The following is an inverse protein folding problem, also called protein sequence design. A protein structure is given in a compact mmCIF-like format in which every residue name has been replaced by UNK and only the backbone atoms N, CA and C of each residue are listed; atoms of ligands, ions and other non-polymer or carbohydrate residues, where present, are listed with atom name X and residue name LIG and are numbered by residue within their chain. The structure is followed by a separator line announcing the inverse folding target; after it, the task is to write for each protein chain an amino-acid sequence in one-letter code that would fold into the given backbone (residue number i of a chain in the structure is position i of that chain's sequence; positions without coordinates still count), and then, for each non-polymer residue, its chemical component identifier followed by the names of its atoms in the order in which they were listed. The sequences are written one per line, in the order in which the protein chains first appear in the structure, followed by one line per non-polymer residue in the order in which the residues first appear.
data_IF_804566893042
#
_entry.id   IF_804566893042
#
_cell.length_a   1.000
_cell.length_b   1.000
_cell.length_c   1.000
_cell.angle_alpha   90.00
_cell.angle_beta   90.00
_cell.angle_gamma   90.00
#
_symmetry.space_group_name_H-M   'P 1'
#
loop_
_entity.id
_entity.type
_entity.pdbx_description
1 polymer ?
#
# COMPACT_ATOMS: atom_id res chain seq x y z
N UNK A 1 -49.34 -12.95 -19.51
CA UNK A 1 -49.62 -12.56 -20.67
C UNK A 1 -50.64 -11.13 -20.78
N UNK A 2 -49.66 -10.08 -20.90
CA UNK A 2 -50.46 -8.88 -20.68
C UNK A 2 -51.25 -8.67 -22.09
N UNK A 3 -52.74 -8.37 -22.00
CA UNK A 3 -53.54 -7.90 -22.91
C UNK A 3 -53.16 -6.88 -24.06
N UNK A 4 -52.53 -6.62 -24.99
CA UNK A 4 -51.93 -5.84 -25.96
C UNK A 4 -53.17 -5.09 -25.84
N UNK A 5 -54.17 -4.98 -25.61
CA UNK A 5 -55.63 -3.80 -26.16
C UNK A 5 -56.11 -2.92 -24.96
N UNK A 6 -55.44 -3.20 -23.73
CA UNK A 6 -55.82 -2.48 -22.55
C UNK A 6 -54.93 -0.91 -22.83
N UNK A 7 -55.76 -0.21 -22.80
CA UNK A 7 -54.69 1.36 -23.11
C UNK A 7 -53.87 1.54 -21.74
N UNK A 8 -52.83 1.66 -21.73
CA UNK A 8 -51.72 1.88 -20.83
C UNK A 8 -52.20 3.81 -19.96
N UNK A 9 -52.75 3.52 -18.56
CA UNK A 9 -53.19 4.48 -17.73
C UNK A 9 -51.90 5.47 -18.04
N UNK A 10 -52.18 6.26 -17.31
CA UNK A 10 -50.92 7.66 -17.46
C UNK A 10 -50.12 7.40 -16.41
N UNK A 11 -50.13 6.81 -15.29
CA UNK A 11 -49.50 6.50 -14.72
C UNK A 11 -48.57 5.07 -14.84
N UNK A 12 -49.29 4.28 -15.67
CA UNK A 12 -48.54 3.41 -16.35
C UNK A 12 -47.43 3.68 -17.38
N UNK A 13 -47.68 4.69 -18.14
CA UNK A 13 -46.95 5.49 -19.23
C UNK A 13 -45.74 6.25 -18.55
N UNK A 14 -46.09 7.00 -17.70
CA UNK A 14 -44.99 7.72 -16.38
C UNK A 14 -44.23 6.75 -16.24
N UNK A 15 -44.46 5.51 -15.49
CA UNK A 15 -43.31 4.24 -14.93
C UNK A 15 -42.59 3.79 -16.26
N UNK A 16 -43.14 3.79 -16.94
CA UNK A 16 -42.16 2.94 -17.90
C UNK A 16 -41.34 3.96 -18.62
N UNK A 17 -41.60 5.12 -19.24
CA UNK A 17 -40.54 6.19 -18.97
C UNK A 17 -39.53 6.27 -18.24
N UNK A 18 -40.12 6.33 -17.06
CA UNK A 18 -39.32 6.79 -15.41
C UNK A 18 -38.46 5.68 -15.29
N UNK A 19 -38.48 4.38 -16.05
CA UNK A 19 -37.66 3.09 -16.18
C UNK A 19 -36.73 2.83 -17.51
N UNK A 20 -37.30 4.16 -17.93
CA UNK A 20 -36.18 3.79 -19.46
C UNK A 20 -35.19 5.30 -19.43
N UNK A 21 -35.69 6.68 -18.44
CA UNK A 21 -34.49 7.24 -18.12
C UNK A 21 -33.60 7.14 -17.56
N UNK A 22 -33.21 6.11 -16.47
CA UNK A 22 -31.60 6.17 -16.34
C UNK A 22 -31.41 6.62 -15.61
N UNK A 23 -32.21 7.64 -14.96
CA UNK A 23 -31.46 9.09 -14.12
C UNK A 23 -31.37 8.74 -13.13
N UNK A 24 -30.48 9.44 -12.24
CA UNK A 24 -30.45 9.61 -10.81
C UNK A 24 -32.07 9.63 -10.31
N UNK A 25 -31.87 8.86 -8.66
CA UNK A 25 -33.29 9.21 -8.77
C UNK A 25 -34.01 10.62 -8.11
N UNK A 26 -33.56 11.58 -7.94
CA UNK A 26 -33.56 13.21 -7.93
C UNK A 26 -34.37 13.64 -9.04
N UNK A 27 -33.43 13.75 -10.08
CA UNK A 27 -33.64 14.06 -11.39
C UNK A 27 -35.03 13.24 -11.89
N UNK A 28 -35.05 11.69 -11.85
CA UNK A 28 -35.97 10.77 -12.69
C UNK A 28 -37.55 11.23 -11.72
N UNK A 29 -37.18 11.88 -10.79
CA UNK A 29 -38.88 12.50 -9.64
C UNK A 29 -38.87 13.75 -10.52
N UNK A 30 -38.13 14.51 -10.60
CA UNK A 30 -38.47 15.93 -11.12
C UNK A 30 -38.99 16.06 -12.60
N UNK A 31 -38.28 14.85 -13.36
CA UNK A 31 -38.59 14.85 -14.90
C UNK A 31 -40.34 13.92 -15.22
N UNK A 32 -40.31 13.13 -14.32
CA UNK A 32 -42.02 12.12 -13.98
C UNK A 32 -42.60 13.79 -13.72
N UNK A 33 -42.66 14.06 -12.47
CA UNK A 33 -43.83 15.35 -12.39
C UNK A 33 -43.76 16.34 -13.26
N UNK A 34 -42.61 17.01 -14.49
CA UNK A 34 -42.99 17.60 -15.40
C UNK A 34 -43.01 17.12 -16.41
N UNK A 35 -43.04 15.83 -16.87
CA UNK A 35 -44.54 14.65 -18.11
C UNK A 35 -45.18 14.98 -17.44
N UNK A 36 -45.32 14.33 -16.08
CA UNK A 36 -47.02 14.34 -15.58
C UNK A 36 -47.94 15.90 -15.59
N UNK A 37 -46.94 17.03 -15.20
CA UNK A 37 -47.70 18.38 -15.70
C UNK A 37 -48.22 18.52 -16.89
N UNK A 38 -47.20 18.39 -18.18
CA UNK A 38 -47.26 18.81 -19.17
C UNK A 38 -48.51 17.64 -19.77
N UNK A 39 -48.81 16.46 -19.16
CA UNK A 39 -49.99 15.11 -19.84
C UNK A 39 -51.12 15.68 -19.31
N UNK A 40 -50.77 16.34 -17.57
CA UNK A 40 -52.09 17.20 -17.21
C UNK A 40 -52.51 18.05 -18.10
N UNK A 41 -51.79 19.12 -18.62
CA UNK A 41 -52.12 20.09 -19.32
C UNK A 41 -52.48 19.49 -20.76
N UNK A 42 -52.19 18.83 -21.15
CA UNK A 42 -52.41 18.29 -22.49
C UNK A 42 -53.63 17.67 -22.65
N UNK A 43 -53.95 17.10 -21.81
CA UNK A 43 -55.26 16.20 -21.15
C UNK A 43 -56.30 17.06 -21.11
N UNK A 44 -56.00 18.30 -20.63
CA UNK A 44 -57.12 19.37 -19.87
C UNK A 44 -57.15 20.13 -21.53
N UNK A 45 -56.62 20.80 -21.87
CA UNK A 45 -56.75 21.08 -23.53
C UNK A 45 -57.83 20.16 -24.40
N UNK A 46 -57.56 18.84 -24.70
CA UNK A 46 -58.02 18.15 -24.76
C UNK A 46 -59.86 17.75 -24.71
N UNK A 47 -59.58 17.88 -23.60
CA UNK A 47 -60.72 17.65 -22.76
C UNK A 47 -62.15 19.19 -22.96
N UNK A 48 -61.39 20.10 -23.53
CA UNK A 48 -61.69 21.94 -23.41
C UNK A 48 -62.24 21.71 -25.48
N UNK A 49 -61.82 20.93 -25.94
CA UNK A 49 -61.69 20.48 -27.52
C UNK A 49 -62.76 19.58 -27.53
N UNK A 50 -63.43 19.05 -26.65
CA UNK A 50 -65.03 18.07 -26.65
C UNK A 50 -64.86 16.59 -26.14
N UNK A 51 -63.29 16.23 -26.11
CA UNK A 51 -63.00 14.59 -25.93
C UNK A 51 -63.59 14.57 -24.52
N UNK A 52 -63.66 13.17 -24.31
CA UNK A 52 -64.26 12.56 -23.05
C UNK A 52 -62.79 11.88 -22.49
N UNK A 53 -62.38 12.67 -20.82
CA UNK A 53 -61.57 12.24 -20.25
C UNK A 53 -60.61 11.27 -20.92
N UNK A 54 -60.90 10.04 -20.49
CA UNK A 54 -60.19 8.66 -21.47
C UNK A 54 -59.76 8.82 -22.83
N UNK A 55 -60.30 9.36 -23.24
CA UNK A 55 -60.36 9.78 -24.79
C UNK A 55 -59.03 10.60 -24.77
N UNK A 56 -58.90 11.74 -24.07
CA UNK A 56 -58.08 12.80 -24.34
C UNK A 56 -56.38 12.51 -23.50
N UNK A 57 -56.61 11.55 -22.50
CA UNK A 57 -56.00 10.99 -22.21
C UNK A 57 -55.02 10.31 -22.88
N UNK A 58 -55.56 9.03 -23.90
CA UNK A 58 -54.71 8.32 -24.82
C UNK A 58 -54.18 8.76 -25.77
N UNK A 59 -55.12 10.09 -25.91
CA UNK A 59 -54.80 11.01 -27.56
C UNK A 59 -53.12 11.89 -27.01
N UNK A 60 -53.20 12.65 -25.99
CA UNK A 60 -52.03 13.21 -25.00
C UNK A 60 -51.21 12.16 -24.64
N UNK A 61 -50.88 11.22 -24.55
CA UNK A 61 -49.88 10.03 -24.64
C UNK A 61 -49.72 9.15 -25.93
N UNK A 62 -50.45 9.40 -27.13
CA UNK A 62 -50.37 9.37 -28.23
C UNK A 62 -49.58 9.94 -29.12
N UNK A 63 -49.54 11.53 -29.17
CA UNK A 63 -48.84 12.35 -29.02
C UNK A 63 -47.48 12.34 -28.24
N UNK A 64 -47.62 12.07 -27.45
CA UNK A 64 -45.83 11.86 -26.93
C UNK A 64 -45.14 10.90 -27.50
N UNK A 65 -45.55 9.94 -27.96
CA UNK A 65 -45.40 8.82 -28.60
C UNK A 65 -44.95 7.58 -27.56
N UNK A 66 -43.79 6.43 -27.98
CA UNK A 66 -43.64 5.40 -27.05
C UNK A 66 -42.83 6.11 -26.11
N UNK A 67 -42.78 5.17 -24.92
CA UNK A 67 -41.86 5.46 -23.79
C UNK A 67 -40.66 5.00 -23.85
N UNK A 68 -40.18 5.11 -24.43
CA UNK A 68 -38.97 4.25 -24.56
C UNK A 68 -38.05 5.54 -25.63
N UNK A 69 -38.89 5.65 -26.85
CA UNK A 69 -38.16 6.48 -27.66
C UNK A 69 -38.22 8.24 -26.88
N UNK A 70 -39.10 8.37 -26.06
CA UNK A 70 -39.28 9.56 -25.54
C UNK A 70 -38.29 9.63 -24.01
N UNK A 71 -37.68 8.76 -23.36
CA UNK A 71 -37.09 8.50 -23.05
C UNK A 71 -35.71 8.88 -22.82
N UNK A 72 -35.61 8.07 -24.45
CA UNK A 72 -34.07 8.18 -25.07
C UNK A 72 -33.96 9.45 -25.32
N UNK A 73 -35.04 10.53 -25.72
CA UNK A 73 -34.86 11.45 -26.03
C UNK A 73 -34.08 12.19 -24.89
N UNK A 74 -34.93 12.31 -23.96
CA UNK A 74 -35.06 13.23 -22.96
C UNK A 74 -33.62 12.87 -22.32
N UNK A 75 -33.07 11.73 -22.05
CA UNK A 75 -31.56 11.07 -22.09
C UNK A 75 -30.43 12.40 -22.28
N UNK A 76 -30.56 11.93 -23.74
CA UNK A 76 -29.54 11.99 -25.31
C UNK A 76 -29.82 13.90 -24.83
N UNK A 77 -30.58 14.33 -24.73
CA UNK A 77 -31.15 15.67 -24.27
C UNK A 77 -30.15 16.60 -23.09
N UNK A 78 -30.26 15.60 -21.99
CA UNK A 78 -29.47 15.62 -20.83
C UNK A 78 -27.76 15.89 -20.70
N UNK A 79 -28.04 14.71 -21.61
CA UNK A 79 -26.19 14.26 -21.32
C UNK A 79 -24.85 15.14 -22.18
N UNK A 80 -24.83 16.23 -22.37
CA UNK A 80 -24.01 16.69 -22.72
C UNK A 80 -22.41 16.18 -22.64
N UNK A 81 -21.48 17.00 -23.19
CA UNK A 81 -20.01 16.44 -23.48
C UNK A 81 -19.42 17.20 -22.20
N UNK A 82 -20.08 18.82 -22.00
CA UNK A 82 -20.09 19.66 -20.96
C UNK A 82 -19.87 18.90 -19.79
N UNK A 83 -21.06 18.60 -19.41
CA UNK A 83 -21.92 17.88 -18.17
C UNK A 83 -20.96 16.31 -18.02
N UNK A 84 -20.60 15.78 -18.63
CA UNK A 84 -19.52 14.49 -18.44
C UNK A 84 -18.27 15.19 -18.15
N UNK A 85 -17.52 16.01 -18.53
CA UNK A 85 -16.04 16.97 -18.17
C UNK A 85 -16.04 17.65 -16.85
N UNK A 86 -17.30 18.16 -16.19
CA UNK A 86 -18.03 18.94 -15.03
C UNK A 86 -18.18 17.28 -14.19
N UNK A 87 -18.95 16.29 -14.79
CA UNK A 87 -18.93 15.05 -14.11
C UNK A 87 -17.67 14.77 -13.42
N UNK A 88 -16.63 14.25 -14.31
CA UNK A 88 -15.43 13.63 -14.28
C UNK A 88 -14.47 14.83 -13.50
N UNK A 89 -14.39 16.34 -13.32
CA UNK A 89 -13.30 16.63 -12.58
C UNK A 89 -14.14 16.93 -11.55
N UNK A 90 -15.15 16.92 -11.19
CA UNK A 90 -16.20 16.71 -9.83
C UNK A 90 -16.43 15.44 -9.50
N UNK A 91 -15.78 14.68 -10.27
CA UNK A 91 -15.52 13.09 -9.49
C UNK A 91 -14.05 12.78 -9.00
N UNK A 92 -13.05 13.75 -9.60
CA UNK A 92 -12.00 13.75 -9.41
C UNK A 92 -11.46 14.31 -7.64
N UNK A 93 -12.12 15.32 -7.85
CA UNK A 93 -12.78 15.76 -6.16
C UNK A 93 -12.73 15.23 -5.28
N UNK A 94 -14.27 14.85 -5.50
CA UNK A 94 -15.23 14.10 -4.46
C UNK A 94 -13.90 12.38 -4.48
N UNK A 95 -13.07 11.82 -4.78
CA UNK A 95 -12.35 10.92 -4.80
C UNK A 95 -10.67 11.15 -3.79
N UNK A 96 -10.54 12.87 -3.96
CA UNK A 96 -9.42 13.13 -3.54
C UNK A 96 -9.96 13.53 -1.98
N UNK A 97 -10.73 14.26 -1.58
CA UNK A 97 -11.35 14.31 -0.29
C UNK A 97 -11.74 13.26 0.77
N UNK A 98 -12.68 12.31 -0.35
CA UNK A 98 -13.15 10.96 0.33
C UNK A 98 -12.04 9.83 0.53
N UNK A 99 -11.00 10.14 -0.57
CA UNK A 99 -9.36 9.16 -0.38
C UNK A 99 -8.55 9.50 0.76
N UNK A 100 -8.56 10.54 1.01
CA UNK A 100 -7.34 11.58 2.03
C UNK A 100 -8.08 10.73 3.36
N UNK A 101 -9.35 10.79 3.38
CA UNK A 101 -10.77 10.65 4.56
C UNK A 101 -10.50 9.25 4.68
N UNK A 102 -10.61 8.38 3.77
CA UNK A 102 -10.88 6.93 4.12
C UNK A 102 -8.96 6.45 4.10
N UNK A 103 -7.93 7.08 3.77
CA UNK A 103 -6.75 6.57 3.99
C UNK A 103 -6.68 6.82 5.59
N UNK A 104 -7.00 8.04 6.39
CA UNK A 104 -6.74 8.30 7.48
C UNK A 104 -7.22 7.58 8.39
N UNK A 105 -8.86 6.79 8.24
CA UNK A 105 -9.81 5.97 8.52
C UNK A 105 -9.21 4.54 8.56
N UNK A 106 -8.63 3.74 7.34
CA UNK A 106 -8.23 2.68 7.21
C UNK A 106 -6.82 2.70 8.19
N UNK A 107 -5.64 4.15 8.08
CA UNK A 107 -4.65 3.69 9.06
C UNK A 107 -5.48 3.64 10.62
N UNK A 108 -6.12 4.12 10.86
CA UNK A 108 -6.96 4.32 12.17
C UNK A 108 -7.57 3.25 12.86
N UNK A 109 -7.95 2.00 11.89
CA UNK A 109 -8.70 0.74 11.84
C UNK A 109 -7.66 -0.20 12.18
N UNK A 110 -6.53 -0.03 11.01
CA UNK A 110 -5.28 -1.19 10.87
C UNK A 110 -4.43 -1.05 12.18
N UNK A 111 -4.19 0.10 12.79
CA UNK A 111 -3.11 0.24 14.57
C UNK A 111 -4.12 -0.25 15.15
N UNK A 112 -5.64 -0.32 15.22
CA UNK A 112 -6.37 -0.31 16.28
C UNK A 112 -6.56 -2.07 16.25
N UNK A 113 -6.22 -2.44 15.05
CA UNK A 113 -6.14 -3.67 15.06
C UNK A 113 -5.19 -4.67 15.21
N UNK A 114 -4.24 -4.24 14.82
CA UNK A 114 -2.45 -4.20 15.44
C UNK A 114 -2.30 -4.63 16.54
N UNK A 115 -2.66 -2.78 17.22
CA UNK A 115 -2.46 -3.07 18.65
C UNK A 115 -3.14 -4.40 19.60
N UNK A 116 -4.63 -4.71 18.97
CA UNK A 116 -4.91 -5.55 19.43
C UNK A 116 -4.67 -7.16 19.83
N UNK A 117 -3.86 -6.89 18.46
CA UNK A 117 -3.19 -8.47 17.89
C UNK A 117 -1.70 -8.32 19.09
N UNK A 118 -1.45 -7.62 19.25
CA UNK A 118 -0.06 -7.18 19.79
C UNK A 118 -0.18 -7.27 21.18
N UNK A 119 -1.59 -6.57 21.46
CA UNK A 119 -1.78 -7.22 23.44
C UNK A 119 -2.23 -7.93 23.56
N UNK A 120 -3.36 -8.77 22.52
CA UNK A 120 -3.61 -9.98 22.65
C UNK A 120 -2.23 -11.35 23.34
N UNK A 121 -1.40 -11.11 22.36
CA UNK A 121 -0.37 -12.00 22.25
C UNK A 121 0.58 -12.22 23.08
N UNK A 122 0.64 -10.43 23.84
CA UNK A 122 1.92 -10.31 24.77
C UNK A 122 1.02 -11.08 25.55
N UNK A 123 -0.63 -10.17 26.18
CA UNK A 123 -0.79 -11.53 27.25
C UNK A 123 -0.88 -13.03 26.68
N UNK A 124 -1.03 -13.48 25.89
CA UNK A 124 -0.33 -15.42 25.65
C UNK A 124 0.65 -15.81 26.02
N UNK A 125 1.63 -14.92 25.53
CA UNK A 125 2.94 -14.67 25.88
C UNK A 125 3.48 -15.21 27.64
N UNK A 126 2.72 -13.98 28.34
CA UNK A 126 2.70 -14.17 29.88
C UNK A 126 1.46 -15.14 30.43
N UNK A 127 0.84 -15.67 29.90
CA UNK A 127 0.02 -16.68 30.44
C UNK A 127 0.23 -18.09 30.25
N UNK A 128 0.67 -18.13 28.68
CA UNK A 128 0.57 -19.64 28.07
C UNK A 128 2.38 -20.06 27.78
N UNK A 129 3.06 -18.85 27.98
CA UNK A 129 5.07 -19.26 27.41
C UNK A 129 5.08 -19.57 26.23
N UNK A 130 3.66 -19.33 25.54
CA UNK A 130 3.58 -19.19 23.88
C UNK A 130 4.93 -18.12 23.85
N UNK A 131 5.93 -18.55 23.19
CA UNK A 131 6.75 -17.92 22.70
C UNK A 131 6.49 -17.61 20.96
N UNK A 132 5.10 -16.60 21.16
CA UNK A 132 4.70 -15.29 20.17
C UNK A 132 5.70 -13.91 20.02
N UNK A 133 6.53 -14.68 19.02
CA UNK A 133 6.76 -12.91 18.46
C UNK A 133 6.21 -12.62 17.19
N UNK A 134 5.46 -11.28 16.86
CA UNK A 134 5.78 -10.83 15.61
C UNK A 134 7.04 -11.02 15.19
N UNK A 135 7.01 -11.94 13.96
CA UNK A 135 8.40 -11.99 13.53
C UNK A 135 9.22 -10.99 13.45
N UNK A 136 10.69 -10.86 14.12
CA UNK A 136 11.18 -9.72 13.71
C UNK A 136 12.19 -9.75 12.48
N UNK A 137 12.09 -11.08 11.64
CA UNK A 137 12.53 -10.92 10.41
C UNK A 137 12.01 -10.27 9.37
N UNK A 138 11.12 -9.92 9.15
CA UNK A 138 10.28 -8.36 8.40
C UNK A 138 10.56 -7.22 9.09
N UNK A 139 11.60 -6.37 8.17
CA UNK A 139 11.85 -5.05 8.82
C UNK A 139 10.86 -4.21 8.88
N UNK A 140 10.79 -3.13 10.14
CA UNK A 140 9.72 -2.82 10.68
C UNK A 140 9.33 -2.04 9.94
N UNK A 141 10.28 -1.41 9.09
CA UNK A 141 9.88 -0.38 8.10
C UNK A 141 9.10 -1.40 6.89
N UNK A 142 9.26 -2.23 6.61
CA UNK A 142 8.49 -3.46 5.43
C UNK A 142 7.12 -3.33 6.05
N UNK A 143 6.68 -3.79 7.77
CA UNK A 143 5.40 -3.66 7.97
C UNK A 143 4.77 -2.67 7.96
N UNK A 144 5.09 -1.13 8.45
CA UNK A 144 4.93 -0.13 8.62
C UNK A 144 4.49 0.54 6.63
N UNK A 145 5.14 0.11 5.89
CA UNK A 145 4.78 0.13 4.60
C UNK A 145 3.74 -0.56 4.26
N UNK A 146 3.54 -1.70 4.67
CA UNK A 146 2.28 -2.90 4.44
C UNK A 146 1.04 -2.33 5.14
N UNK A 147 0.93 -1.95 6.47
CA UNK A 147 -0.31 -1.42 6.72
C UNK A 147 -0.39 0.17 6.24
N UNK A 148 0.53 1.08 6.10
CA UNK A 148 0.58 2.24 5.05
C UNK A 148 -0.33 2.16 3.65
N UNK A 149 -0.03 0.60 2.91
CA UNK A 149 -0.60 0.65 1.91
C UNK A 149 -1.93 -0.44 1.64
N UNK A 150 -2.50 -1.02 3.02
CA UNK A 150 -3.53 -1.25 3.73
C UNK A 150 -4.49 -0.37 3.95
N UNK A 151 -4.29 1.13 4.91
CA UNK A 151 -4.63 2.29 4.53
C UNK A 151 -5.38 2.67 3.63
N UNK A 152 -4.25 3.37 2.33
CA UNK A 152 -4.14 3.59 1.10
C UNK A 152 -5.24 2.79 0.19
N UNK A 153 -5.33 1.44 0.37
CA UNK A 153 -6.34 0.61 -0.32
C UNK A 153 -7.66 0.87 -0.01
N UNK A 154 -8.34 1.07 1.78
CA UNK A 154 -9.71 1.34 1.83
C UNK A 154 -9.49 2.92 1.49
N UNK A 155 -8.79 3.91 1.41
CA UNK A 155 -8.89 5.12 1.11
C UNK A 155 -9.32 5.50 -0.99
N UNK A 156 -8.60 4.14 -1.53
CA UNK A 156 -9.04 3.96 -2.54
C UNK A 156 -10.33 3.33 -3.22
N UNK A 157 -11.21 2.36 -2.37
CA UNK A 157 -12.32 2.10 -2.31
C UNK A 157 -13.01 3.14 -2.07
N UNK A 158 -13.11 4.04 -0.98
CA UNK A 158 -14.01 5.21 -0.20
C UNK A 158 -13.46 5.76 -1.22
N UNK A 159 -12.85 6.38 -2.21
CA UNK A 159 -12.54 7.79 -3.10
C UNK A 159 -13.10 7.16 -4.15
N UNK A 160 -12.80 5.77 -4.78
CA UNK A 160 -13.84 5.82 -5.83
C UNK A 160 -15.14 5.64 -6.22
N UNK A 161 -15.54 5.06 -5.13
CA UNK A 161 -17.05 4.94 -4.72
C UNK A 161 -17.83 6.59 -4.85
N UNK A 162 -17.15 7.51 -3.85
CA UNK A 162 -17.39 8.70 -4.29
C UNK A 162 -17.31 9.32 -5.76
N UNK A 163 -16.07 9.55 -6.10
CA UNK A 163 -15.83 9.58 -7.64
C UNK A 163 -16.95 9.27 -8.72
N UNK A 164 -17.19 7.64 -8.67
CA UNK A 164 -18.31 7.17 -9.39
C UNK A 164 -20.17 8.29 -8.69
N UNK A 165 -20.01 7.61 -8.04
CA UNK A 165 -21.56 8.95 -7.51
C UNK A 165 -21.58 10.34 -7.84
N UNK A 166 -19.90 10.82 -7.83
CA UNK A 166 -20.38 12.60 -7.89
C UNK A 166 -20.51 13.00 -9.40
N UNK A 167 -20.26 11.82 -10.10
CA UNK A 167 -19.82 11.79 -11.85
C UNK A 167 -21.19 11.42 -12.21
N UNK A 168 -21.87 10.51 -11.71
CA UNK A 168 -23.06 9.92 -12.33
C UNK A 168 -24.04 10.99 -11.93
N UNK A 169 -24.15 11.73 -10.57
CA UNK A 169 -24.63 13.01 -10.44
C UNK A 169 -24.65 14.12 -11.41
N UNK A 170 -23.67 14.44 -11.75
CA UNK A 170 -23.25 15.70 -12.48
C UNK A 170 -23.01 15.51 -13.86
N UNK A 171 -23.17 13.99 -14.27
CA UNK A 171 -23.09 14.27 -15.56
C UNK A 171 -24.53 13.30 -16.05
N UNK A 172 -25.46 13.72 -15.41
CA UNK A 172 -26.92 12.63 -15.67
C UNK A 172 -26.86 11.22 -16.49
N UNK A 173 -25.94 10.47 -15.75
CA UNK A 173 -25.56 9.08 -16.12
C UNK A 173 -26.04 7.69 -15.36
N UNK A 174 -26.36 6.48 -15.20
CA UNK A 174 -26.05 6.02 -14.41
C UNK A 174 -25.10 5.60 -13.69
N UNK A 175 -25.19 5.25 -12.33
CA UNK A 175 -23.45 4.76 -12.14
C UNK A 175 -23.24 3.42 -12.48
N UNK A 176 -23.91 2.57 -13.05
CA UNK A 176 -23.44 1.41 -14.24
C UNK A 176 -22.70 1.88 -15.40
N UNK A 177 -22.98 3.16 -15.76
CA UNK A 177 -22.47 3.45 -16.95
C UNK A 177 -20.64 4.24 -16.88
N UNK A 178 -20.69 4.57 -15.58
CA UNK A 178 -19.86 5.43 -15.25
C UNK A 178 -19.09 4.71 -14.78
N UNK A 179 -19.12 4.00 -13.28
CA UNK A 179 -18.11 2.85 -13.10
C UNK A 179 -17.10 2.37 -13.54
N UNK A 180 -17.11 1.52 -14.79
CA UNK A 180 -16.11 0.64 -15.49
C UNK A 180 -14.90 1.34 -15.61
N UNK A 181 -15.58 2.58 -16.44
CA UNK A 181 -14.32 3.79 -16.67
C UNK A 181 -13.40 4.10 -15.64
N UNK A 182 -14.27 4.02 -14.56
CA UNK A 182 -13.41 4.92 -13.05
C UNK A 182 -12.14 3.57 -12.59
N UNK A 183 -13.02 2.47 -12.96
CA UNK A 183 -12.38 1.48 -12.23
C UNK A 183 -11.32 1.19 -13.62
N UNK A 184 -11.49 0.89 -14.87
CA UNK A 184 -10.27 1.04 -15.72
C UNK A 184 -9.13 2.08 -15.02
N UNK A 185 -9.64 3.42 -15.78
CA UNK A 185 -9.02 4.57 -15.76
C UNK A 185 -8.30 4.76 -14.31
N UNK A 186 -8.85 4.57 -13.35
CA UNK A 186 -8.08 4.70 -12.17
C UNK A 186 -6.97 3.86 -11.63
N UNK A 187 -7.57 2.67 -11.62
CA UNK A 187 -6.41 1.22 -11.88
C UNK A 187 -4.93 1.74 -12.59
N UNK A 188 -5.53 2.23 -13.35
CA UNK A 188 -4.55 2.34 -14.20
C UNK A 188 -3.32 3.70 -14.08
N UNK A 189 -4.32 4.19 -13.83
CA UNK A 189 -3.23 5.65 -12.59
C UNK A 189 -2.42 5.31 -11.13
N UNK A 190 -3.20 4.62 -11.19
CA UNK A 190 -2.78 4.39 -9.72
C UNK A 190 -2.07 3.03 -9.80
N UNK A 191 -1.94 1.98 -10.79
CA UNK A 191 -0.86 0.81 -10.55
C UNK A 191 0.11 1.09 -11.39
N UNK A 192 -0.22 2.27 -12.06
CA UNK A 192 1.13 3.23 -12.29
C UNK A 192 1.80 4.14 -11.94
N UNK A 193 1.43 4.85 -10.65
CA UNK A 193 1.70 5.40 -9.66
C UNK A 193 2.54 4.24 -8.27
N UNK A 194 2.05 3.63 -8.18
CA UNK A 194 2.68 2.39 -7.30
C UNK A 194 3.20 1.35 -7.63
N UNK A 195 3.67 1.17 -9.10
CA UNK A 195 4.31 0.27 -9.81
C UNK A 195 5.88 1.49 -9.77
N UNK A 196 6.10 2.41 -10.34
CA UNK A 196 6.95 3.14 -10.99
C UNK A 196 6.92 4.59 -10.42
N UNK A 197 6.39 5.15 -9.51
CA UNK A 197 6.30 6.48 -8.58
C UNK A 197 7.03 6.69 -7.65
N UNK A 198 5.79 5.81 -6.68
CA UNK A 198 6.26 5.18 -5.05
C UNK A 198 7.33 4.99 -5.01
N UNK A 199 7.93 5.40 -3.79
CA UNK A 199 9.65 4.38 -3.46
C UNK A 199 9.41 4.97 -1.92
N UNK A 200 9.13 3.39 -1.53
CA UNK A 200 9.22 3.02 -0.09
C UNK A 200 9.93 2.05 0.41
N UNK A 201 10.39 1.54 1.53
CA UNK A 201 11.01 0.63 2.12
C UNK A 201 9.94 -0.56 1.70
N UNK A 202 10.86 -1.74 1.09
CA UNK A 202 9.94 -2.80 0.06
C UNK A 202 10.01 -4.30 0.79
N UNK A 203 9.49 -4.89 1.39
CA UNK A 203 9.12 -6.54 1.26
C UNK A 203 8.33 -7.24 0.78
N UNK A 204 7.86 -8.39 0.92
CA UNK A 204 6.94 -9.19 0.26
C UNK A 204 5.39 -8.58 0.81
N UNK A 205 5.46 -8.46 1.92
CA UNK A 205 4.20 -7.88 2.43
C UNK A 205 3.84 -6.95 2.09
N UNK A 206 4.27 -5.80 2.08
CA UNK A 206 4.70 -4.30 1.71
C UNK A 206 4.16 -4.48 0.21
N UNK A 207 4.63 -4.88 -0.68
CA UNK A 207 4.58 -5.13 -2.00
C UNK A 207 3.08 -5.63 -2.65
N UNK A 208 2.61 -6.99 -1.99
CA UNK A 208 1.56 -7.59 -2.01
C UNK A 208 0.41 -6.29 -1.99
N UNK A 209 0.47 -5.48 -0.26
CA UNK A 209 -0.17 -4.94 0.13
C UNK A 209 -0.22 -3.06 -0.40
N UNK A 210 0.46 -3.12 -1.79
CA UNK A 210 0.40 -2.17 -2.19
C UNK A 210 -0.34 -2.26 -3.49
N UNK A 211 0.23 -3.29 -4.16
CA UNK A 211 -0.90 -3.93 -5.68
C UNK A 211 -2.04 -4.00 -5.25
N UNK A 212 -2.31 -4.45 -3.84
CA UNK A 212 -4.14 -3.99 -4.23
C UNK A 212 -4.53 -3.02 -3.65
N UNK A 213 -3.96 -1.54 -3.67
CA UNK A 213 -4.53 -0.08 -3.98
C UNK A 213 -5.20 -0.43 -5.26
N UNK A 214 -4.54 -0.81 -6.43
CA UNK A 214 -5.46 -0.25 -7.72
C UNK A 214 -6.89 -1.58 -7.62
N UNK A 215 -6.40 -2.34 -7.53
CA UNK A 215 -7.88 -3.38 -7.14
C UNK A 215 -8.66 -2.82 -6.11
N UNK A 216 -8.93 -2.25 -4.87
CA UNK A 216 -9.67 -1.87 -4.47
C UNK A 216 -10.37 -0.77 -4.83
N UNK A 217 -9.53 0.12 -6.00
CA UNK A 217 -10.08 1.41 -6.33
C UNK A 217 -10.91 0.67 -7.38
N UNK A 218 -10.80 -0.11 -8.35
CA UNK A 218 -11.57 -0.64 -9.32
C UNK A 218 -12.76 -1.59 -8.57
N UNK A 219 -12.47 -2.12 -7.73
CA UNK A 219 -13.55 -2.81 -6.62
C UNK A 219 -15.11 -1.92 -6.47
N UNK A 220 -14.07 -0.75 -5.48
CA UNK A 220 -14.79 0.00 -5.19
C UNK A 220 -15.72 1.32 -6.28
N UNK A 221 -15.01 1.06 -7.23
CA UNK A 221 -15.36 1.74 -8.56
C UNK A 221 -16.90 0.63 -9.26
N UNK A 222 -17.06 -0.50 -8.97
CA UNK A 222 -17.84 -1.13 -9.28
C UNK A 222 -18.42 -1.91 -8.50
N UNK A 223 -18.10 -2.16 -7.82
CA UNK A 223 -18.88 -2.92 -5.80
C UNK A 223 -19.87 -2.43 -5.16
N UNK A 224 -21.02 -2.19 -4.80
CA UNK A 224 -22.36 -1.87 -3.66
C UNK A 224 -21.71 -0.40 -4.09
N UNK A 225 -22.01 0.13 -5.33
CA UNK A 225 -22.08 1.61 -5.33
C UNK A 225 -23.77 2.25 -5.16
N UNK A 226 -24.51 1.22 -5.57
CA UNK A 226 -26.28 1.41 -5.08
C UNK A 226 -26.24 1.53 -3.38
N UNK A 227 -25.79 0.84 -2.90
CA UNK A 227 -25.63 0.39 -1.60
C UNK A 227 -25.45 2.02 -0.92
N UNK A 228 -27.03 2.49 0.27
CA UNK A 228 -26.10 3.51 1.05
C UNK A 228 -24.66 3.43 1.93
N UNK A 229 -23.74 4.49 1.36
CA UNK A 229 -22.53 4.07 2.53
C UNK A 229 -22.67 4.23 3.59
N UNK A 230 -21.93 3.43 4.98
CA UNK A 230 -22.01 3.81 5.89
C UNK A 230 -21.98 5.55 6.14
N UNK A 231 -22.95 6.22 7.03
CA UNK A 231 -22.70 7.33 7.24
C UNK A 231 -21.40 7.66 7.84
N UNK A 232 -20.32 7.71 7.84
CA UNK A 232 -18.93 7.97 8.52
C UNK A 232 -18.55 9.76 8.74
N UNK A 233 -19.62 10.01 9.81
CA UNK A 233 -19.16 11.34 10.29
C UNK A 233 -17.29 11.41 10.78
N UNK A 234 -17.57 13.04 9.94
CA UNK A 234 -15.98 13.35 10.41
C UNK A 234 -15.18 12.75 11.54
N UNK A 235 -16.20 12.79 12.86
CA UNK A 235 -16.06 12.58 14.22
C UNK A 235 -15.44 11.09 14.67
N UNK A 236 -15.75 10.08 13.60
CA UNK A 236 -15.29 8.77 14.08
C UNK A 236 -13.73 8.64 13.27
N UNK A 237 -14.12 9.33 12.12
CA UNK A 237 -12.51 9.52 11.08
C UNK A 237 -11.49 9.99 12.34
N UNK A 238 -11.94 11.32 12.52
CA UNK A 238 -11.08 11.57 14.04
C UNK A 238 -10.78 10.74 15.51
N UNK A 239 -11.96 10.28 15.92
CA UNK A 239 -11.55 8.87 16.72
C UNK A 239 -10.98 7.82 16.42
N UNK A 240 -10.84 6.72 14.93
CA UNK A 240 -10.06 6.13 14.55
C UNK A 240 -8.60 6.90 14.33
N UNK A 241 -8.24 8.08 14.23
CA UNK A 241 -7.16 9.12 13.83
C UNK A 241 -6.21 9.28 15.22
N UNK A 242 -7.19 9.42 16.53
CA UNK A 242 -6.98 9.57 17.49
C UNK A 242 -6.60 8.26 17.91
N UNK A 243 -7.28 7.28 18.53
CA UNK A 243 -7.08 5.56 18.96
C UNK A 243 -5.77 4.82 18.25
N UNK A 244 -5.98 5.30 16.88
CA UNK A 244 -4.92 4.35 15.78
C UNK A 244 -3.46 5.07 15.89
N UNK A 245 -3.61 6.44 15.91
CA UNK A 245 -1.71 7.34 16.15
C UNK A 245 -1.27 7.58 17.37
N UNK A 246 -2.39 7.83 18.16
CA UNK A 246 -2.26 8.75 19.85
C UNK A 246 -1.71 7.19 20.45
N UNK A 247 -2.82 5.83 20.61
CA UNK A 247 -2.55 4.84 21.64
C UNK A 247 -1.34 3.90 21.33
N UNK A 248 -1.03 3.59 19.74
CA UNK A 248 -0.17 2.96 19.26
C UNK A 248 1.39 3.17 19.75
N UNK A 249 1.17 4.60 19.37
CA UNK A 249 2.77 5.68 19.53
C UNK A 249 3.39 5.79 21.14
N UNK A 250 2.37 5.85 22.12
CA UNK A 250 2.72 6.25 23.75
C UNK A 250 2.73 4.48 23.90
N UNK A 251 2.10 3.49 23.56
CA UNK A 251 2.56 1.83 23.57
C UNK A 251 3.93 1.61 23.44
N UNK A 252 4.63 2.02 22.10
CA UNK A 252 5.83 1.46 21.38
C UNK A 252 6.83 2.64 22.54
N UNK A 253 6.46 3.74 23.11
CA UNK A 253 7.46 4.33 23.52
C UNK A 253 7.42 4.11 25.02
N UNK A 254 6.23 3.16 25.11
CA UNK A 254 6.38 2.66 26.85
C UNK A 254 7.09 1.23 26.67
N UNK A 255 7.20 0.71 25.73
CA UNK A 255 7.67 -0.27 25.60
C UNK A 255 9.05 -0.90 25.18
N UNK A 256 9.84 0.28 24.51
CA UNK A 256 11.07 0.67 24.43
C UNK A 256 12.14 0.86 25.20
N UNK A 257 11.80 0.98 26.41
CA UNK A 257 12.15 1.21 28.20
C UNK A 257 13.23 0.14 28.76
N UNK A 258 12.39 -1.25 28.16
CA UNK A 258 13.02 -2.11 28.69
C UNK A 258 14.35 -2.09 28.12
N UNK A 259 15.42 -2.08 28.35
CA UNK A 259 16.95 -2.88 29.06
C UNK A 259 17.52 -2.95 28.16
N UNK A 260 18.76 -2.54 27.80
CA UNK A 260 20.08 -3.24 26.86
C UNK A 260 19.78 -4.67 27.95
N UNK A 261 20.10 -5.58 28.16
CA UNK A 261 20.78 -6.65 28.46
C UNK A 261 22.19 -6.63 27.69
N UNK A 262 23.12 -6.56 28.46
CA UNK A 262 24.33 -6.14 28.63
C UNK A 262 24.11 -7.74 28.74
N UNK A 263 24.40 -8.67 27.69
CA UNK A 263 24.85 -9.86 27.84
C UNK A 263 26.39 -10.25 28.50
N UNK A 264 26.63 -10.35 29.77
CA UNK A 264 27.55 -10.91 29.68
C UNK A 264 28.21 -12.05 28.66
N UNK A 265 29.47 -12.23 28.51
CA UNK A 265 30.05 -13.23 27.83
C UNK A 265 29.81 -14.76 28.35
N UNK A 266 28.99 -15.16 27.97
CA UNK A 266 28.69 -16.67 28.62
C UNK A 266 29.42 -17.68 27.57
N UNK A 267 30.29 -18.38 28.19
CA UNK A 267 31.22 -19.63 27.45
C UNK A 267 30.38 -20.26 26.67
N UNK A 268 30.83 -20.06 25.69
CA UNK A 268 29.64 -21.01 24.54
C UNK A 268 30.16 -22.01 24.43
N UNK A 269 29.53 -23.31 24.04
CA UNK A 269 29.51 -24.41 23.72
C UNK A 269 31.09 -24.70 22.71
N UNK A 270 31.64 -23.86 22.59
CA UNK A 270 33.04 -24.31 21.76
C UNK A 270 34.37 -24.36 22.48
N UNK A 271 35.22 -25.14 21.82
CA UNK A 271 36.22 -25.46 22.88
C UNK A 271 37.47 -24.55 22.20
N UNK A 272 37.51 -23.69 21.23
CA UNK A 272 37.72 -22.64 20.46
C UNK A 272 37.51 -22.03 19.67
N UNK A 273 37.83 -20.17 19.57
CA UNK A 273 37.24 -19.95 18.79
C UNK A 273 37.37 -19.93 17.04
N UNK A 274 38.08 -20.58 16.74
CA UNK A 274 38.08 -21.48 15.44
C UNK A 274 37.24 -22.35 15.09
N UNK A 275 37.05 -23.10 16.28
CA UNK A 275 35.73 -24.01 16.12
C UNK A 275 34.35 -23.40 16.24
N UNK A 276 34.05 -22.42 17.25
CA UNK A 276 32.82 -21.23 17.21
C UNK A 276 32.97 -20.89 15.91
N UNK A 277 34.00 -20.42 15.14
CA UNK A 277 34.15 -19.99 13.76
C UNK A 277 33.50 -20.70 12.19
N UNK A 278 33.91 -21.78 12.36
CA UNK A 278 33.69 -22.68 11.24
C UNK A 278 31.88 -22.83 11.80
N UNK A 279 31.90 -23.60 12.66
CA UNK A 279 30.05 -23.71 13.83
C UNK A 279 29.14 -22.92 13.08
N UNK A 280 29.68 -21.40 13.07
CA UNK A 280 29.03 -19.88 12.70
C UNK A 280 28.91 -19.77 11.36
N UNK A 281 29.49 -20.90 10.32
CA UNK A 281 29.68 -20.48 8.78
C UNK A 281 30.58 -19.69 8.46
N UNK A 282 31.40 -18.91 9.27
CA UNK A 282 32.36 -17.38 8.80
C UNK A 282 33.54 -18.06 7.79
N UNK A 283 33.52 -19.30 7.63
CA UNK A 283 34.55 -19.62 6.57
C UNK A 283 34.16 -19.49 5.40
N UNK A 284 32.48 -18.87 5.22
CA UNK A 284 31.86 -19.10 3.78
C UNK A 284 32.62 -17.36 3.34
N UNK A 285 32.71 -16.48 4.48
CA UNK A 285 33.48 -15.03 4.39
C UNK A 285 35.02 -15.17 4.26
N UNK A 286 35.41 -16.04 4.51
CA UNK A 286 36.98 -16.41 5.28
C UNK A 286 37.43 -16.93 6.41
N UNK A 287 39.14 -17.21 6.04
CA UNK A 287 39.59 -17.83 7.16
C UNK A 287 39.78 -16.53 8.50
N UNK A 288 39.69 -17.17 9.46
CA UNK A 288 40.11 -16.07 10.99
C UNK A 288 41.99 -15.77 10.71
N UNK A 289 42.49 -14.51 10.65
CA UNK A 289 43.37 -14.09 10.60
C UNK A 289 44.22 -14.47 12.12
N UNK A 290 45.91 -14.40 12.05
CA UNK A 290 46.29 -15.01 12.85
C UNK A 290 46.29 -13.71 13.70
N UNK A 291 45.91 -13.91 15.65
CA UNK A 291 45.48 -12.97 16.64
C UNK A 291 46.43 -11.64 16.60
N UNK A 292 47.73 -11.28 15.80
CA UNK A 292 48.23 -10.75 15.74
C UNK A 292 48.17 -9.50 14.83
N UNK A 293 47.64 -10.59 13.55
CA UNK A 293 47.06 -9.61 12.72
C UNK A 293 45.43 -8.91 12.94
N UNK A 294 44.48 -10.05 13.31
CA UNK A 294 43.81 -9.64 13.89
C UNK A 294 43.56 -8.11 15.04
N UNK A 295 44.64 -8.06 16.15
CA UNK A 295 44.69 -7.53 16.77
C UNK A 295 45.15 -5.71 16.40
N UNK A 296 45.20 -5.89 15.12
CA UNK A 296 45.41 -4.86 14.26
C UNK A 296 44.46 -4.21 13.38
N UNK A 297 43.65 -4.69 13.39
CA UNK A 297 42.11 -4.10 12.88
C UNK A 297 41.53 -3.59 14.33
N UNK A 298 41.20 -2.65 14.73
CA UNK A 298 39.91 -2.25 15.71
C UNK A 298 39.34 -1.34 15.25
N UNK A 299 38.52 -0.68 16.40
CA UNK A 299 37.48 0.62 16.56
C UNK A 299 36.60 0.22 15.13
N UNK A 300 35.73 -1.15 15.01
CA UNK A 300 35.09 -0.93 13.40
C UNK A 300 33.35 -0.61 14.10
N UNK A 301 33.29 0.38 13.11
CA UNK A 301 32.00 0.90 13.27
C UNK A 301 31.31 1.00 11.78
N UNK A 302 30.05 1.95 11.25
CA UNK A 302 29.89 2.13 10.62
C UNK A 302 28.69 3.11 10.70
N UNK A 303 28.51 4.40 10.25
CA UNK A 303 27.56 5.12 9.44
C UNK A 303 27.04 4.71 8.85
N UNK A 304 24.90 4.74 8.58
CA UNK A 304 24.20 4.48 8.24
C UNK A 304 22.97 5.58 7.25
N UNK A 305 23.11 5.86 6.45
CA UNK A 305 22.01 7.21 5.77
C UNK A 305 21.43 6.48 4.33
N UNK A 306 20.01 6.69 4.78
CA UNK A 306 19.27 6.29 3.45
C UNK A 306 19.41 4.96 2.53
N UNK A 307 20.02 3.92 3.25
CA UNK A 307 20.49 2.72 2.77
C UNK A 307 22.05 2.66 2.33
N UNK A 308 22.97 3.53 2.10
CA UNK A 308 24.11 3.55 1.96
C UNK A 308 24.61 3.36 3.55
N UNK A 309 25.57 2.63 3.49
CA UNK A 309 26.27 2.16 5.13
C UNK A 309 28.12 2.37 4.06
N UNK A 310 28.59 3.05 5.49
CA UNK A 310 29.72 3.60 5.00
C UNK A 310 30.68 3.17 6.44
N UNK A 311 30.85 1.87 6.40
CA UNK A 311 31.87 1.14 7.14
C UNK A 311 33.13 1.68 7.52
N UNK A 312 33.75 1.16 8.43
CA UNK A 312 35.34 1.53 8.78
C UNK A 312 35.85 0.64 10.13
N UNK A 313 37.33 0.81 9.74
CA UNK A 313 37.85 -0.12 10.27
C UNK A 313 39.19 0.66 10.50
N UNK A 314 39.70 0.78 11.82
CA UNK A 314 41.01 1.49 12.29
C UNK A 314 41.88 0.28 12.23
N UNK A 315 42.97 0.72 11.29
CA UNK A 315 44.44 0.46 10.99
C UNK A 315 45.38 0.39 12.04
N UNK A 316 46.03 -0.36 13.26
CA UNK A 316 47.08 -0.30 13.91
C UNK A 316 48.26 0.25 13.08
N UNK A 317 49.25 1.24 13.17
CA UNK A 317 50.90 1.22 12.49
C UNK A 317 51.40 0.17 12.34
N UNK A 318 51.16 -0.62 13.24
CA UNK A 318 51.97 -1.74 12.83
C UNK A 318 52.07 -2.69 11.81
N UNK A 319 50.80 -3.04 11.22
CA UNK A 319 50.50 -3.54 9.97
C UNK A 319 51.02 -2.96 8.53
N UNK A 320 51.74 -3.68 8.31
CA UNK A 320 52.14 -3.36 7.07
C UNK A 320 51.22 -4.03 5.72
N UNK A 321 50.32 -3.05 5.10
CA UNK A 321 49.07 -3.00 4.57
C UNK A 321 49.46 -3.31 2.51
N UNK A 322 50.72 -2.90 2.27
CA UNK A 322 51.78 -3.22 1.44
C UNK A 322 51.62 -5.07 0.61
N UNK A 323 51.46 -5.43 1.60
CA UNK A 323 51.27 -7.19 1.15
C UNK A 323 50.16 -7.62 1.32
N UNK A 324 48.82 -7.22 1.39
CA UNK A 324 47.76 -7.11 1.56
C UNK A 324 46.93 -6.89 -0.04
N UNK A 325 46.26 -7.50 -0.53
CA UNK A 325 45.25 -7.61 -1.53
C UNK A 325 44.04 -7.61 -1.34
N UNK A 326 43.48 -6.68 -2.15
CA UNK A 326 41.58 -7.11 -2.38
C UNK A 326 40.99 -7.11 -1.19
N UNK A 327 41.50 -5.83 -0.32
CA UNK A 327 40.93 -5.61 1.10
C UNK A 327 39.67 -5.26 0.52
N UNK A 328 37.95 -5.02 0.87
CA UNK A 328 36.89 -4.70 0.43
C UNK A 328 36.49 -4.79 1.46
N UNK A 329 35.18 -4.55 2.28
CA UNK A 329 34.15 -4.20 2.70
C UNK A 329 32.89 -5.22 2.33
N UNK A 330 32.44 -6.10 2.59
CA UNK A 330 31.46 -6.83 2.37
C UNK A 330 30.13 -6.97 3.34
N UNK A 331 28.99 -6.95 2.61
CA UNK A 331 27.48 -7.40 3.43
C UNK A 331 27.08 -8.60 2.88
N UNK A 332 26.81 -9.12 3.96
CA UNK A 332 26.45 -10.83 3.97
C UNK A 332 24.81 -10.78 4.60
N UNK A 333 24.24 -11.41 4.08
CA UNK A 333 22.98 -11.80 4.43
C UNK A 333 22.85 -12.61 6.03
N UNK A 334 21.93 -12.70 6.70
CA UNK A 334 21.65 -13.15 8.06
C UNK A 334 20.50 -13.32 8.56
N UNK A 335 20.37 -14.36 9.51
CA UNK A 335 19.10 -13.99 10.12
C UNK A 335 18.83 -13.22 11.53
N UNK A 336 17.91 -12.96 11.75
CA UNK A 336 17.48 -12.25 13.02
C UNK A 336 18.01 -12.51 14.07
N UNK A 337 18.76 -12.06 14.64
CA UNK A 337 19.29 -12.79 16.06
C UNK A 337 20.57 -13.40 16.07
N UNK A 338 21.24 -13.70 14.74
CA UNK A 338 22.34 -14.50 14.22
C UNK A 338 23.29 -13.62 13.66
N UNK A 339 24.22 -13.62 14.23
CA UNK A 339 25.49 -13.18 13.58
C UNK A 339 26.01 -13.21 12.53
N UNK A 340 25.91 -14.89 12.39
CA UNK A 340 26.12 -15.81 11.42
C UNK A 340 25.88 -15.73 9.99
N UNK A 341 26.56 -15.51 8.72
CA UNK A 341 26.17 -15.63 7.19
C UNK A 341 25.05 -16.82 7.34
N UNK A 342 23.90 -16.01 6.46
CA UNK A 342 22.97 -17.05 5.95
C UNK A 342 23.70 -18.02 4.90
N UNK A 343 23.43 -19.79 5.06
CA UNK A 343 24.11 -20.51 4.05
C UNK A 343 23.63 -20.67 3.43
N UNK A 344 22.43 -20.57 3.20
CA UNK A 344 21.78 -20.69 1.61
C UNK A 344 22.34 -18.91 0.45
N UNK A 345 22.98 -18.64 1.06
CA UNK A 345 23.34 -17.46 0.28
C UNK A 345 25.47 -17.26 0.59
N UNK A 346 26.03 -18.04 -0.08
CA UNK A 346 27.36 -18.26 0.24
C UNK A 346 28.05 -17.14 -0.29
N UNK A 347 27.43 -16.07 -0.67
CA UNK A 347 27.80 -15.05 -1.49
C UNK A 347 27.73 -13.99 -0.17
N UNK A 348 28.60 -12.38 -0.86
CA UNK A 348 28.21 -11.29 -0.26
C UNK A 348 27.33 -10.62 -1.43
N UNK A 349 25.98 -9.95 -0.77
CA UNK A 349 25.36 -9.04 -1.46
C UNK A 349 25.84 -7.84 -2.33
N UNK A 350 26.30 -7.43 -1.24
CA UNK A 350 27.67 -6.04 -1.67
C UNK A 350 28.72 -5.95 -1.37
N UNK A 351 29.51 -5.85 -2.06
CA UNK A 351 30.67 -5.54 -1.79
C UNK A 351 31.64 -4.12 -2.41
N UNK A 352 32.71 -3.47 -1.82
CA UNK A 352 33.30 -2.64 -2.03
C UNK A 352 34.64 -2.40 -1.25
N UNK A 353 35.32 -1.85 -2.39
CA UNK A 353 36.80 -1.98 -2.10
C UNK A 353 37.01 -0.88 -0.99
N UNK A 354 38.11 -1.05 -0.10
CA UNK A 354 38.90 -0.87 1.27
C UNK A 354 39.40 0.83 0.41
N UNK A 355 39.00 1.76 0.93
CA UNK A 355 39.96 2.92 1.03
C UNK A 355 40.63 3.41 2.55
N UNK A 356 42.22 3.52 2.07
CA UNK A 356 42.61 3.83 3.37
C UNK A 356 42.58 5.83 3.51
N UNK A 357 42.17 6.14 4.45
CA UNK A 357 42.05 7.56 5.26
C UNK A 357 42.29 7.68 6.14
N UNK A 358 43.81 8.42 6.19
CA UNK A 358 44.20 8.47 7.58
C UNK A 358 44.69 6.75 7.65
N UNK A 359 44.13 6.66 9.61
CA UNK A 359 44.32 5.63 9.79
C UNK A 359 43.30 4.30 9.54
N UNK A 360 41.99 5.08 8.79
CA UNK A 360 41.08 4.01 8.81
C UNK A 360 40.73 3.68 7.36
N UNK A 361 40.49 1.96 6.98
CA UNK A 361 39.69 1.45 5.96
C UNK A 361 38.50 1.92 6.28
N UNK A 362 37.83 2.69 5.12
CA UNK A 362 36.35 2.31 5.09
C UNK A 362 35.99 2.24 3.64
N UNK A 363 34.89 1.84 3.22
CA UNK A 363 34.18 2.14 2.20
C UNK A 363 32.29 2.67 1.99
N UNK A 364 31.99 2.72 0.73
CA UNK A 364 30.55 3.03 1.08
C UNK A 364 30.13 1.97 0.21
N UNK A 365 28.93 1.27 0.54
CA UNK A 365 27.82 0.29 0.64
C UNK A 365 26.52 0.43 0.45
N UNK A 366 25.88 0.34 -0.89
CA UNK A 366 24.26 0.18 -0.63
C UNK A 366 23.72 -1.00 -0.36
N UNK A 367 23.00 -1.10 0.54
CA UNK A 367 22.63 -2.59 1.30
C UNK A 367 21.18 -2.52 1.13
N UNK A 368 19.81 -1.51 0.26
CA UNK A 368 18.88 -1.07 0.52
C UNK A 368 18.72 -1.62 -0.88
N UNK A 369 19.15 -2.15 -1.94
CA UNK A 369 18.56 -2.80 -3.21
C UNK A 369 18.82 -3.83 -3.16
N UNK A 370 18.78 -5.02 -2.37
CA UNK A 370 18.90 -6.52 -2.66
C UNK A 370 17.19 -6.69 -1.53
N UNK A 371 16.73 -7.44 -3.18
CA UNK A 371 15.08 -7.65 -2.23
C UNK A 371 15.45 -9.25 -1.22
N UNK A 372 14.55 -9.24 -0.14
CA UNK A 372 14.51 -10.32 0.68
C UNK A 372 15.58 -9.85 1.63
N UNK A 373 16.59 -9.33 1.73
CA UNK A 373 17.05 -9.12 2.67
C UNK A 373 16.76 -8.12 3.74
N UNK A 374 16.83 -8.58 4.88
CA UNK A 374 16.32 -7.75 6.45
C UNK A 374 17.30 -7.53 7.23
N UNK A 375 18.19 -8.32 7.56
CA UNK A 375 19.39 -8.16 8.25
C UNK A 375 20.89 -8.73 7.45
N UNK A 376 21.83 -7.96 7.87
CA UNK A 376 22.70 -7.88 7.14
C UNK A 376 24.23 -7.93 8.15
N UNK A 377 25.41 -8.49 7.82
CA UNK A 377 26.35 -8.37 8.52
C UNK A 377 27.54 -7.51 7.46
N UNK A 378 28.25 -7.06 8.17
CA UNK A 378 29.34 -6.09 7.54
C UNK A 378 30.81 -7.03 7.64
N UNK A 379 31.60 -7.05 6.90
CA UNK A 379 32.33 -7.56 7.39
C UNK A 379 33.57 -7.13 6.41
N UNK A 380 35.21 -6.50 7.09
CA UNK A 380 36.02 -6.03 6.58
C UNK A 380 37.20 -7.50 5.38
N UNK A 381 37.38 -7.91 4.40
CA UNK A 381 38.22 -9.07 4.36
C UNK A 381 39.26 -8.33 3.20
N UNK A 382 40.34 -9.64 3.27
CA UNK A 382 41.73 -9.24 2.43
C UNK A 382 42.52 -11.10 2.19
N UNK A 383 42.84 -10.56 1.11
CA UNK A 383 43.81 -11.40 1.04
C UNK A 383 45.31 -11.06 1.46
N UNK A 384 45.59 -11.89 2.20
CA UNK A 384 46.90 -11.89 2.78
C UNK A 384 48.21 -11.89 2.44
N UNK A 385 49.29 -12.03 2.45
CA UNK A 385 50.92 -12.39 1.46
C UNK A 385 50.96 -13.76 1.39
N UNK A 386 50.36 -14.40 2.01
CA UNK A 386 49.81 -16.18 1.82
C UNK A 386 49.14 -16.53 0.85
N UNK A 387 48.44 -15.73 0.13
CA UNK A 387 47.13 -15.63 -0.91
C UNK A 387 45.90 -15.86 0.03
N UNK A 388 45.92 -16.47 1.26
CA UNK A 388 44.68 -16.76 1.79
C UNK A 388 43.42 -15.77 1.91
N UNK A 389 42.65 -15.73 1.93
CA UNK A 389 41.56 -14.56 1.91
C UNK A 389 41.40 -15.15 3.59
N UNK A 390 41.36 -13.71 4.43
CA UNK A 390 40.81 -13.40 5.61
C UNK A 390 39.58 -12.68 5.95
N UNK A 391 38.71 -13.21 6.50
CA UNK A 391 38.09 -11.42 7.63
C UNK A 391 39.11 -11.20 8.49
N UNK A 392 39.24 -9.81 8.45
CA UNK A 392 40.18 -8.51 9.06
C UNK A 392 39.56 -8.34 10.10
N UNK A 393 38.15 -8.05 10.03
CA UNK A 393 37.32 -7.51 10.98
C UNK A 393 36.13 -8.38 11.13
N UNK A 394 35.94 -8.56 12.46
CA UNK A 394 34.26 -9.28 13.21
C UNK A 394 32.97 -8.55 12.50
N UNK A 395 32.17 -9.29 12.28
CA UNK A 395 30.73 -8.81 11.65
C UNK A 395 30.33 -8.09 12.68
N UNK A 396 30.30 -6.78 12.13
CA UNK A 396 28.96 -5.67 12.52
C UNK A 396 27.63 -5.66 11.87
N UNK A 397 26.62 -4.99 11.59
CA UNK A 397 25.45 -4.65 11.05
C UNK A 397 24.52 -4.90 11.55
N UNK A 398 23.69 -4.50 10.71
CA UNK A 398 22.26 -3.80 11.28
C UNK A 398 20.99 -4.38 10.00
N UNK A 399 19.79 -4.21 10.36
CA UNK A 399 18.53 -3.96 9.82
C UNK A 399 18.54 -3.35 8.69
N UNK A 400 18.02 -3.93 7.26
CA UNK A 400 18.02 -3.32 5.91
C UNK A 400 17.17 -3.64 5.62
N UNK A 401 15.74 -2.95 4.59
CA UNK A 401 14.82 -2.97 3.80
C UNK A 401 15.24 -2.74 2.50
N UNK A 402 14.54 -3.48 1.51
CA UNK A 402 14.49 -2.97 -0.14
C UNK A 402 14.02 -1.37 -0.02
N UNK A 403 14.59 -0.04 -0.33
CA UNK A 403 13.96 1.24 -0.61
C UNK A 403 13.77 1.30 -2.38
N UNK A 404 13.04 1.48 -2.80
CA UNK A 404 12.97 1.32 -4.17
C UNK A 404 11.15 1.39 -4.94
N UNK A 405 10.75 1.27 -6.46
CA UNK A 405 9.63 0.99 -6.69
C UNK A 405 9.43 -0.66 -6.98
N UNK A 406 8.12 -0.70 -6.14
CA UNK A 406 7.64 -2.07 -6.77
C UNK A 406 8.62 -2.31 -8.08
N UNK A 407 8.60 -1.84 -9.17
CA UNK A 407 9.28 -2.25 -10.29
C UNK A 407 10.46 -2.49 -10.11
N UNK A 408 11.15 -1.92 -9.65
CA UNK A 408 12.65 -1.59 -9.11
C UNK A 408 13.19 -3.14 -8.66
N UNK A 409 11.80 -3.15 -7.34
CA UNK A 409 11.88 -4.22 -6.50
C UNK A 409 11.70 -6.06 -7.46
N UNK A 410 10.98 -6.12 -8.48
CA UNK A 410 11.18 -7.04 -8.98
C UNK A 410 12.01 -7.73 -10.11
N UNK A 411 12.71 -6.34 -10.70
CA UNK A 411 13.85 -6.18 -11.80
C UNK A 411 14.89 -6.37 -10.81
N UNK A 412 14.88 -6.31 -9.22
CA UNK A 412 16.72 -7.00 -8.97
C UNK A 412 16.16 -7.92 -8.07
N UNK A 413 14.97 -8.62 -8.42
CA UNK A 413 15.06 -10.97 -8.25
C UNK A 413 15.76 -11.64 -8.93
#
# INVERSE_FOLDING_TARGET
MADPERPATTDEYLARVSAGLCLPEPYAGDVRDELAAHLADATAALIEEGLTQEQAEREAIARLGSPEVLANGLRRAQQTRRRLLAGAGGGVWAAAGHGIGGTILGYGLLMTVTLVIAVLGAALNRFIRLDWSLDPSVPYQAWTTALAAGAMSVGAFLGARRAVKATATRSLRSVREVGPWWALGGAIVLGIWVLFILRMPLGWPAVGAELLIPVSFAAGATIMIERPGPRIRMRHILLAAVVGFVLPVIVLFGASAQGETTQGAVEGPYASVEEMWRAQGFDLMGRRPPDDVAGAFRDVGYSADDGLVTPFVEVAPAIDLVGWHDLRFEAWRRSSGDISPDPNFPMPFATAPAELVGTRLQATLRVDRTPGVSFYSLVLTGVGPDGTRYVLSGPSGGQTAFVGTIWEWFAAQ
#
